data_IF_211364527793
#
_entry.id   IF_211364527793
#
_cell.length_a   1.000
_cell.length_b   1.000
_cell.length_c   1.000
_cell.angle_alpha   90.00
_cell.angle_beta   90.00
_cell.angle_gamma   90.00
#
_symmetry.space_group_name_H-M   'P 1'
#
loop_
_entity.id
_entity.type
_entity.pdbx_description
1 polymer ?
#
# COMPACT_ATOMS: atom_id res chain seq x y z
N UNK A 1 -56.25 -2.23 34.47
CA UNK A 1 -56.18 -1.92 35.11
C UNK A 1 -55.15 -1.02 34.90
N UNK A 2 -55.87 0.22 34.33
CA UNK A 2 -56.04 1.88 34.44
C UNK A 2 -55.06 2.54 34.58
N UNK A 3 -54.67 3.46 33.72
CA UNK A 3 -55.62 5.03 33.01
C UNK A 3 -54.67 5.58 33.22
N UNK A 4 -54.76 6.89 32.29
CA UNK A 4 -54.97 8.11 32.23
C UNK A 4 -53.84 8.53 32.91
N UNK A 5 -53.52 9.68 32.30
CA UNK A 5 -54.23 10.77 31.26
C UNK A 5 -53.68 12.48 31.97
N UNK A 6 -53.67 13.74 31.03
CA UNK A 6 -53.15 14.99 31.15
C UNK A 6 -52.12 15.17 31.46
N UNK A 7 -51.41 16.34 30.17
CA UNK A 7 -51.81 17.29 29.25
C UNK A 7 -52.26 18.57 30.38
N UNK A 8 -51.76 19.91 29.72
CA UNK A 8 -51.85 20.94 29.39
C UNK A 8 -50.96 21.83 28.60
N UNK A 9 -51.70 22.44 27.48
CA UNK A 9 -50.95 24.16 26.97
C UNK A 9 -51.25 25.13 27.45
N UNK A 10 -50.82 26.28 27.41
CA UNK A 10 -50.83 27.03 27.61
C UNK A 10 -49.99 28.05 26.23
N UNK A 11 -50.00 28.69 25.31
CA UNK A 11 -50.40 30.01 24.84
C UNK A 11 -50.36 31.01 25.28
N UNK A 12 -49.51 31.82 23.86
CA UNK A 12 -49.49 33.20 23.54
C UNK A 12 -49.30 34.28 24.38
N UNK A 13 -48.66 35.09 23.40
CA UNK A 13 -48.89 36.54 23.34
C UNK A 13 -47.54 37.22 22.74
N UNK A 14 -47.36 37.72 21.91
CA UNK A 14 -47.59 39.01 21.01
C UNK A 14 -47.10 40.73 21.08
N UNK A 15 -46.42 41.34 20.89
CA UNK A 15 -46.79 42.49 20.38
C UNK A 15 -45.11 43.37 19.96
N UNK A 16 -44.76 43.78 18.73
CA UNK A 16 -44.70 44.70 18.15
C UNK A 16 -44.34 46.13 18.66
N UNK A 17 -43.30 46.65 17.85
CA UNK A 17 -43.36 48.00 17.69
C UNK A 17 -41.54 48.22 16.92
N UNK A 18 -41.42 48.74 15.46
CA UNK A 18 -42.01 49.64 14.75
C UNK A 18 -40.71 50.26 13.79
N UNK A 19 -41.27 50.46 12.62
CA UNK A 19 -40.54 51.40 11.70
C UNK A 19 -38.94 51.99 12.01
N UNK A 20 -38.42 52.48 10.73
CA UNK A 20 -38.40 52.97 9.28
C UNK A 20 -37.31 52.69 8.27
N UNK A 21 -38.23 52.65 7.09
CA UNK A 21 -36.96 52.79 6.21
C UNK A 21 -36.64 54.50 5.82
N UNK A 22 -35.69 54.58 4.50
CA UNK A 22 -36.04 54.73 3.63
C UNK A 22 -35.36 54.40 2.48
N UNK A 23 -36.44 55.05 0.99
CA UNK A 23 -35.53 54.43 -0.27
C UNK A 23 -35.22 55.36 -0.46
N UNK A 24 -34.10 55.14 -1.79
CA UNK A 24 -34.14 56.06 -3.28
C UNK A 24 -33.37 55.35 -4.08
N UNK A 25 -33.55 55.53 -5.26
CA UNK A 25 -34.37 55.96 -6.13
C UNK A 25 -33.92 55.37 -7.56
N UNK A 26 -34.53 54.51 -8.22
CA UNK A 26 -34.46 54.31 -9.34
C UNK A 26 -34.32 55.20 -10.86
N UNK A 27 -33.17 55.24 -11.27
CA UNK A 27 -33.01 55.95 -12.97
C UNK A 27 -32.76 55.30 -13.82
N UNK A 28 -33.96 55.23 -14.94
CA UNK A 28 -34.45 54.40 -15.91
C UNK A 28 -33.64 55.45 -16.93
N UNK A 29 -33.17 55.53 -18.14
CA UNK A 29 -32.72 56.42 -19.57
C UNK A 29 -32.48 54.89 -20.11
N UNK A 30 -33.56 54.60 -20.99
CA UNK A 30 -34.06 54.89 -22.25
C UNK A 30 -32.89 54.53 -23.76
N UNK A 31 -33.94 53.57 -24.27
CA UNK A 31 -33.35 52.87 -25.97
C UNK A 31 -33.34 53.67 -26.68
N UNK A 32 -32.04 54.01 -27.79
CA UNK A 32 -32.07 54.60 -29.26
C UNK A 32 -31.32 53.34 -30.05
N UNK A 33 -32.19 53.08 -30.70
CA UNK A 33 -31.91 52.52 -32.32
C UNK A 33 -31.19 52.78 -33.13
N UNK A 34 -30.05 53.20 -33.67
CA UNK A 34 -29.56 53.15 -34.69
C UNK A 34 -28.93 52.03 -35.61
N UNK A 35 -29.14 51.60 -36.34
CA UNK A 35 -28.55 50.66 -37.94
C UNK A 35 -27.67 51.33 -38.24
N UNK A 36 -26.40 50.72 -38.71
CA UNK A 36 -25.85 50.34 -39.75
C UNK A 36 -24.49 49.94 -40.03
N UNK A 37 -24.30 48.30 -40.67
CA UNK A 37 -22.87 48.36 -41.17
C UNK A 37 -22.03 48.78 -41.13
N UNK A 38 -20.87 47.99 -40.27
CA UNK A 38 -19.45 48.29 -40.91
C UNK A 38 -18.58 46.80 -39.66
N UNK A 39 -18.38 45.95 -40.71
CA UNK A 39 -17.32 44.99 -40.54
C UNK A 39 -16.29 45.23 -39.27
N UNK A 40 -16.52 44.95 -38.14
CA UNK A 40 -14.93 45.20 -36.98
C UNK A 40 -14.78 43.61 -36.54
N UNK A 41 -12.84 44.04 -37.58
CA UNK A 41 -12.15 42.65 -37.42
C UNK A 41 -12.25 42.66 -35.72
N UNK A 42 -12.64 41.48 -34.80
CA UNK A 42 -12.21 41.38 -33.58
C UNK A 42 -10.67 41.02 -33.71
N UNK A 43 -10.17 42.24 -33.29
CA UNK A 43 -8.83 41.71 -32.77
C UNK A 43 -9.18 41.14 -31.44
N UNK A 44 -8.32 40.32 -30.79
CA UNK A 44 -8.83 39.50 -29.82
C UNK A 44 -7.39 40.34 -28.81
N UNK A 45 -7.93 41.81 -28.25
CA UNK A 45 -7.31 42.00 -26.81
C UNK A 45 -6.92 40.79 -26.01
N UNK A 46 -5.63 40.52 -26.15
CA UNK A 46 -5.50 39.66 -24.94
C UNK A 46 -5.75 40.68 -23.73
N UNK A 47 -6.64 40.45 -22.76
CA UNK A 47 -6.37 41.13 -21.57
C UNK A 47 -5.22 40.74 -20.83
N UNK A 48 -4.63 40.76 -20.45
CA UNK A 48 -3.73 41.11 -19.49
C UNK A 48 -4.11 41.53 -18.49
N UNK A 49 -4.46 40.26 -17.64
CA UNK A 49 -4.93 41.07 -16.30
C UNK A 49 -3.68 40.41 -15.66
N UNK A 50 -3.50 41.95 -14.79
CA UNK A 50 -2.34 42.13 -13.90
C UNK A 50 -1.83 41.41 -13.25
N UNK A 51 -1.07 40.38 -12.98
CA UNK A 51 -0.11 39.76 -12.48
C UNK A 51 -0.08 40.26 -11.36
N UNK A 52 -1.00 40.45 -10.35
CA UNK A 52 -0.34 40.84 -8.85
C UNK A 52 0.66 39.85 -8.54
N UNK A 53 2.09 40.73 -9.21
CA UNK A 53 3.08 39.94 -8.45
C UNK A 53 3.37 39.84 -6.90
N UNK A 54 2.66 39.30 -6.49
CA UNK A 54 2.66 38.79 -4.83
C UNK A 54 4.25 38.35 -4.72
N UNK A 55 5.25 38.95 -4.34
CA UNK A 55 6.52 38.49 -3.90
C UNK A 55 6.40 38.10 -2.86
N UNK A 56 5.99 37.15 -2.28
CA UNK A 56 6.02 36.29 -1.49
C UNK A 56 7.27 35.13 -1.73
N UNK A 57 8.51 35.82 -1.76
CA UNK A 57 9.33 34.68 -1.92
C UNK A 57 9.56 34.42 -0.63
N UNK A 58 9.10 33.43 -0.40
CA UNK A 58 8.58 32.90 0.78
C UNK A 58 10.39 31.97 1.56
N UNK A 59 11.33 31.77 0.29
CA UNK A 59 12.40 31.65 0.46
C UNK A 59 13.51 32.45 -0.40
N UNK A 60 13.17 33.53 -0.30
CA UNK A 60 14.33 34.43 -0.81
C UNK A 60 14.95 34.11 -2.50
N UNK A 61 14.32 33.55 -3.53
CA UNK A 61 15.08 33.05 -4.20
C UNK A 61 15.75 31.79 -4.25
N UNK A 62 15.88 30.95 -3.22
CA UNK A 62 16.16 30.21 -3.85
C UNK A 62 15.56 29.00 -3.39
N UNK A 63 14.28 28.67 -4.05
CA UNK A 63 13.13 27.77 -4.51
C UNK A 63 13.44 27.21 -6.19
N UNK A 64 13.51 26.25 -6.16
CA UNK A 64 13.56 25.90 -7.64
C UNK A 64 12.48 25.46 -8.06
N UNK A 65 12.04 26.03 -9.13
CA UNK A 65 10.53 25.89 -9.91
C UNK A 65 10.67 24.58 -10.03
N UNK A 66 9.39 23.70 -9.46
CA UNK A 66 8.91 22.33 -9.88
C UNK A 66 8.73 22.18 -11.33
N UNK A 67 8.04 21.43 -12.13
CA UNK A 67 8.29 21.65 -13.79
C UNK A 67 7.01 20.13 -13.97
N UNK A 68 6.32 20.36 -14.68
CA UNK A 68 5.16 19.26 -14.82
C UNK A 68 5.87 17.89 -15.43
N UNK A 69 6.64 17.90 -16.40
CA UNK A 69 7.53 16.72 -16.19
C UNK A 69 7.91 15.88 -15.23
N UNK A 70 7.82 16.49 -14.06
CA UNK A 70 7.97 15.65 -12.63
C UNK A 70 6.88 15.48 -11.97
N UNK A 71 5.74 15.98 -12.66
CA UNK A 71 4.49 15.37 -12.08
C UNK A 71 4.11 14.20 -12.04
N UNK A 72 3.61 13.77 -10.94
CA UNK A 72 3.04 12.15 -11.27
C UNK A 72 1.77 12.40 -11.13
N UNK A 73 0.56 12.56 -12.25
CA UNK A 73 -0.43 13.12 -12.67
C UNK A 73 -1.24 12.14 -12.04
N UNK A 74 -2.39 12.57 -11.04
CA UNK A 74 -3.29 11.56 -9.89
C UNK A 74 -4.49 11.42 -11.05
N UNK A 75 -4.90 10.11 -10.62
CA UNK A 75 -6.15 9.16 -10.85
C UNK A 75 -7.27 10.46 -10.09
N UNK A 76 -8.88 10.00 -11.49
CA UNK A 76 -9.67 11.13 -10.74
C UNK A 76 -10.05 9.90 -10.06
N UNK A 77 -11.03 10.57 -8.82
CA UNK A 77 -11.52 9.62 -8.20
C UNK A 77 -13.36 10.18 -7.49
N UNK A 78 -13.99 9.55 -7.71
CA UNK A 78 -15.20 9.90 -6.88
C UNK A 78 -15.97 8.90 -5.83
N UNK A 79 -16.62 9.79 -4.93
CA UNK A 79 -16.57 9.17 -3.62
C UNK A 79 -17.99 9.80 -3.28
N UNK A 80 -18.67 9.37 -2.39
CA UNK A 80 -19.96 9.51 -2.02
C UNK A 80 -19.76 9.05 -0.42
N UNK A 81 -21.08 9.69 0.35
CA UNK A 81 -21.33 9.21 1.55
C UNK A 81 -21.89 7.73 2.00
N UNK A 82 -22.81 7.50 0.84
CA UNK A 82 -24.00 6.41 0.94
C UNK A 82 -23.56 5.00 0.30
N UNK A 83 -22.58 5.19 -0.52
CA UNK A 83 -21.54 4.32 -0.78
C UNK A 83 -20.09 3.76 -1.18
N UNK A 84 -19.67 2.76 -0.81
CA UNK A 84 -17.86 2.64 -0.25
C UNK A 84 -17.60 2.55 -1.83
N UNK A 85 -16.45 2.84 -2.68
CA UNK A 85 -15.58 2.65 -3.31
C UNK A 85 -14.58 1.71 -3.19
N UNK A 86 -14.47 0.82 -3.98
CA UNK A 86 -13.45 -0.50 -3.75
C UNK A 86 -12.41 -0.10 -4.93
N UNK A 87 -11.12 -0.34 -4.39
CA UNK A 87 -9.64 -0.02 -5.57
C UNK A 87 -8.91 -1.11 -4.98
N UNK A 88 -8.72 -1.93 -5.88
CA UNK A 88 -8.07 -3.24 -5.84
C UNK A 88 -6.49 -2.89 -6.33
N UNK A 89 -5.70 -2.69 -5.93
CA UNK A 89 -4.16 -2.53 -6.18
C UNK A 89 -3.50 -4.09 -6.76
N UNK A 90 -2.85 -4.57 -7.62
CA UNK A 90 -1.77 -5.25 -7.95
C UNK A 90 -1.43 -6.08 -6.95
N UNK A 91 -0.22 -5.36 -5.82
CA UNK A 91 0.06 -5.58 -4.83
C UNK A 91 -0.57 -5.31 -3.35
N UNK A 92 -0.37 -6.43 -2.04
CA UNK A 92 -0.71 -5.53 -0.71
C UNK A 92 0.13 -4.36 -0.11
N UNK A 93 -0.83 -3.17 0.26
CA UNK A 93 -0.99 -1.72 0.49
C UNK A 93 -0.36 -1.61 1.89
N UNK A 94 0.62 -1.52 1.61
CA UNK A 94 1.72 -0.45 2.41
C UNK A 94 1.13 0.07 3.20
N UNK A 95 0.56 1.63 2.66
CA UNK A 95 0.31 2.86 3.33
C UNK A 95 -0.61 3.71 2.48
N UNK A 96 -1.21 4.16 3.53
CA UNK A 96 -2.40 5.18 2.38
C UNK A 96 -2.18 6.04 3.21
N UNK A 97 -2.33 7.39 2.76
CA UNK A 97 -2.56 8.79 3.02
C UNK A 97 -3.71 9.84 2.56
N UNK A 98 -4.50 10.17 3.56
CA UNK A 98 -5.50 10.79 2.87
C UNK A 98 -5.61 12.41 3.55
N UNK A 99 -5.58 13.51 2.03
CA UNK A 99 -5.59 15.32 2.70
C UNK A 99 -6.31 15.81 3.08
N UNK A 100 -7.79 15.17 3.53
CA UNK A 100 -8.66 15.92 4.24
C UNK A 100 -9.15 14.99 5.33
N UNK A 101 -10.09 15.48 6.33
CA UNK A 101 -11.08 14.60 7.03
C UNK A 101 -12.23 14.29 6.55
N UNK A 102 -12.25 15.02 5.15
CA UNK A 102 -13.23 14.66 4.37
C UNK A 102 -13.95 13.19 4.08
N UNK A 103 -12.74 12.21 3.95
CA UNK A 103 -12.86 10.81 3.41
C UNK A 103 -12.37 9.52 4.90
N UNK A 104 -12.69 8.52 4.58
CA UNK A 104 -12.68 7.30 5.14
C UNK A 104 -12.14 6.67 4.55
N UNK A 105 -10.63 6.01 4.74
CA UNK A 105 -9.93 5.09 3.73
C UNK A 105 -9.50 3.98 4.93
N UNK A 106 -9.50 2.66 4.18
CA UNK A 106 -9.09 1.76 5.12
C UNK A 106 -9.16 0.93 4.47
N UNK A 107 -8.31 -0.59 4.84
CA UNK A 107 -8.01 -2.04 4.40
C UNK A 107 -9.34 -2.55 3.65
N UNK A 108 -9.71 -3.45 3.42
CA UNK A 108 -10.66 -4.52 3.15
C UNK A 108 -10.70 -5.62 4.28
N UNK A 109 -11.44 -5.76 5.10
CA UNK A 109 -10.77 -7.21 5.92
C UNK A 109 -10.35 -8.53 5.30
N UNK A 110 -9.62 -9.42 5.52
CA UNK A 110 -8.96 -10.61 4.76
C UNK A 110 -8.47 -9.76 3.39
N UNK A 111 -8.25 -8.85 2.91
CA UNK A 111 -7.36 -8.38 1.86
C UNK A 111 -6.84 -7.28 1.45
N UNK A 112 -5.80 -7.85 1.99
CA UNK A 112 -4.50 -6.63 1.89
C UNK A 112 -4.03 -5.80 0.92
N UNK A 113 -4.66 -5.97 -0.43
CA UNK A 113 -4.14 -5.21 -1.73
C UNK A 113 -5.68 -4.55 -2.11
N UNK A 114 -7.11 -4.78 -1.63
CA UNK A 114 -7.82 -3.71 -1.40
C UNK A 114 -8.07 -2.77 -0.61
N UNK A 115 -8.52 -1.11 -0.73
CA UNK A 115 -8.89 -0.05 0.15
C UNK A 115 -10.33 0.20 -0.25
N UNK A 116 -11.06 0.27 0.81
CA UNK A 116 -12.46 0.99 0.82
C UNK A 116 -12.50 2.52 0.83
N UNK A 117 -13.11 3.43 0.53
CA UNK A 117 -12.73 4.73 0.54
C UNK A 117 -13.87 4.88 0.11
N UNK A 118 -14.65 5.93 0.94
CA UNK A 118 -16.11 6.70 1.41
C UNK A 118 -15.78 8.07 1.43
N UNK A 119 -16.72 9.26 1.43
CA UNK A 119 -16.95 10.43 1.89
C UNK A 119 -17.27 10.52 3.34
N UNK A 120 -16.58 10.99 4.32
CA UNK A 120 -16.73 11.23 5.38
C UNK A 120 -18.22 12.11 5.82
N UNK A 121 -17.78 13.46 5.12
CA UNK A 121 -19.31 14.53 5.01
C UNK A 121 -19.88 14.29 3.71
N UNK A 122 -21.25 14.63 3.91
CA UNK A 122 -22.10 14.67 2.90
C UNK A 122 -21.55 16.43 1.76
N UNK A 123 -21.72 16.10 0.31
CA UNK A 123 -21.74 17.05 -0.11
C UNK A 123 -20.44 18.36 -0.10
N UNK A 124 -19.07 17.51 0.48
CA UNK A 124 -18.09 18.30 0.50
C UNK A 124 -17.23 18.95 -1.25
N UNK A 125 -17.37 20.21 -0.60
CA UNK A 125 -17.28 20.71 -1.79
C UNK A 125 -15.80 21.09 -2.45
N UNK A 126 -14.35 20.90 -1.46
CA UNK A 126 -13.27 20.80 -2.36
C UNK A 126 -12.92 20.10 -2.77
N UNK A 127 -11.71 19.48 -3.84
CA UNK A 127 -11.06 18.43 -4.27
C UNK A 127 -10.24 17.86 -3.25
N UNK A 128 -9.79 17.20 -2.66
CA UNK A 128 -8.86 16.59 -1.82
C UNK A 128 -8.05 15.76 -2.81
N UNK A 129 -7.56 15.14 -1.75
CA UNK A 129 -6.17 13.84 -2.25
C UNK A 129 -6.25 12.74 -1.39
N UNK A 130 -5.63 11.66 -2.33
CA UNK A 130 -5.34 10.35 -1.35
C UNK A 130 -4.20 10.02 -2.25
N UNK A 131 -3.01 9.34 -1.42
CA UNK A 131 -1.73 8.59 -1.65
C UNK A 131 -1.78 7.28 -1.40
N UNK A 132 -1.35 6.41 -2.11
CA UNK A 132 -1.42 4.90 -1.76
C UNK A 132 0.03 4.05 -2.23
N UNK A 133 1.00 3.71 -1.25
CA UNK A 133 1.88 2.94 -1.31
C UNK A 133 2.09 1.56 -0.90
N UNK A 134 2.09 0.79 -2.05
CA UNK A 134 2.06 -0.83 -2.18
C UNK A 134 3.23 -0.97 -1.81
N UNK A 135 3.14 -2.76 -1.11
CA UNK A 135 4.65 -3.17 -0.64
C UNK A 135 5.58 -3.51 -1.58
N UNK A 136 5.18 -3.52 -2.99
CA UNK A 136 5.74 -3.33 -4.15
C UNK A 136 7.49 -2.07 -4.07
N UNK A 137 6.62 -0.78 -3.92
CA UNK A 137 7.20 0.64 -3.78
C UNK A 137 5.96 0.85 -4.80
N UNK A 138 5.07 0.68 -5.80
CA UNK A 138 4.65 1.42 -6.53
C UNK A 138 3.42 2.56 -5.39
N UNK A 139 3.56 3.42 -6.59
CA UNK A 139 3.17 4.55 -5.84
C UNK A 139 1.83 5.04 -6.37
N UNK A 140 0.56 5.60 -6.31
CA UNK A 140 -0.57 6.08 -6.58
C UNK A 140 -0.68 7.01 -5.98
N UNK A 141 -1.57 8.14 -6.84
CA UNK A 141 -2.42 9.39 -6.41
C UNK A 141 -3.65 9.37 -7.16
N UNK A 142 -4.28 10.15 -6.19
CA UNK A 142 -5.74 10.38 -6.46
C UNK A 142 -6.35 11.73 -5.79
N UNK A 143 -6.70 12.57 -7.37
CA UNK A 143 -7.52 13.56 -7.09
C UNK A 143 -9.22 13.12 -6.35
N UNK A 144 -9.78 13.61 -5.63
CA UNK A 144 -10.65 12.66 -4.96
C UNK A 144 -11.99 13.83 -4.72
N UNK A 145 -12.56 13.84 -5.41
CA UNK A 145 -14.24 14.81 -5.54
C UNK A 145 -15.59 13.60 -4.66
N UNK A 146 -16.38 14.65 -4.19
CA UNK A 146 -17.28 14.51 -3.89
C UNK A 146 -18.07 14.14 -5.24
N UNK A 147 -18.71 13.40 -5.61
CA UNK A 147 -20.56 12.95 -6.33
C UNK A 147 -21.39 12.26 -5.73
N UNK A 148 -22.75 12.60 -5.55
CA UNK A 148 -24.17 12.00 -5.76
C UNK A 148 -24.16 10.40 -6.01
N UNK A 149 -23.64 10.09 -7.16
CA UNK A 149 -23.67 8.85 -8.04
C UNK A 149 -22.41 8.72 -8.31
N UNK A 150 -21.28 8.45 -8.04
CA UNK A 150 -20.11 8.22 -8.02
C UNK A 150 -19.83 7.29 -9.79
N UNK A 151 -19.56 7.47 -10.95
CA UNK A 151 -19.68 6.73 -12.09
C UNK A 151 -19.00 5.19 -11.55
N UNK A 152 -17.80 5.11 -10.52
CA UNK A 152 -17.17 3.53 -10.59
C UNK A 152 -17.36 3.76 -8.91
N UNK A 153 -17.73 2.41 -8.79
CA UNK A 153 -17.62 1.69 -7.62
C UNK A 153 -16.45 1.26 -7.24
N UNK A 154 -16.05 -0.24 -8.01
CA UNK A 154 -14.64 -0.84 -7.98
C UNK A 154 -13.83 -0.01 -9.07
N UNK A 155 -12.55 0.08 -8.78
CA UNK A 155 -11.42 0.05 -9.56
C UNK A 155 -10.44 -0.65 -9.53
N UNK A 156 -9.86 -1.69 -10.40
CA UNK A 156 -8.61 -2.39 -10.45
C UNK A 156 -7.34 -1.34 -11.12
N UNK A 157 -6.58 -1.54 -10.18
CA UNK A 157 -5.25 -1.21 -11.06
C UNK A 157 -4.49 -1.84 -11.64
N UNK A 158 -4.82 -3.08 -11.84
CA UNK A 158 -3.80 -3.90 -12.40
C UNK A 158 -3.16 -4.19 -14.04
N UNK A 159 -4.21 -2.97 -14.68
CA UNK A 159 -4.05 -2.66 -16.00
C UNK A 159 -2.36 -2.14 -16.41
N UNK A 160 -2.11 -1.38 -15.27
CA UNK A 160 -0.91 -0.34 -15.16
C UNK A 160 0.06 -1.07 -15.36
N UNK A 161 0.50 -2.56 -15.23
CA UNK A 161 1.55 -3.00 -14.87
C UNK A 161 2.07 -4.23 -16.10
N UNK A 162 0.89 -4.74 -16.84
CA UNK A 162 1.41 -5.51 -17.83
C UNK A 162 2.10 -5.01 -19.13
N UNK A 163 1.92 -3.77 -19.62
CA UNK A 163 2.59 -3.66 -20.96
C UNK A 163 3.78 -3.54 -20.70
N UNK A 164 4.82 -4.02 -19.90
CA UNK A 164 6.33 -3.76 -20.13
C UNK A 164 6.71 -2.15 -19.46
N UNK A 165 5.73 -1.12 -19.89
CA UNK A 165 5.75 -0.10 -19.67
C UNK A 165 5.56 0.18 -18.20
N UNK A 166 6.73 0.73 -17.18
CA UNK A 166 6.27 1.29 -15.71
C UNK A 166 5.28 2.42 -16.07
N UNK A 167 3.89 2.36 -16.21
CA UNK A 167 2.92 3.16 -16.61
C UNK A 167 3.28 4.65 -15.52
N UNK A 168 3.48 5.81 -15.91
CA UNK A 168 3.37 6.79 -14.74
C UNK A 168 5.05 6.66 -13.65
N UNK A 169 5.95 6.11 -14.34
CA UNK A 169 6.99 6.89 -14.23
C UNK A 169 7.98 7.79 -15.19
N UNK A 170 8.16 8.84 -14.91
CA UNK A 170 8.45 9.74 -15.72
C UNK A 170 10.18 8.92 -15.58
N UNK A 171 11.01 8.38 -17.09
CA UNK A 171 12.27 7.66 -16.95
C UNK A 171 13.31 8.65 -15.99
N UNK A 172 13.15 9.22 -14.60
CA UNK A 172 13.48 9.64 -13.90
C UNK A 172 13.01 9.63 -12.24
N UNK A 173 11.74 8.77 -12.17
CA UNK A 173 11.64 8.53 -11.32
C UNK A 173 11.88 8.38 -9.42
N UNK A 174 12.01 8.68 -8.90
CA UNK A 174 12.70 8.32 -7.95
C UNK A 174 11.97 7.40 -6.95
N UNK A 175 12.83 5.70 -6.62
CA UNK A 175 12.32 4.81 -5.87
C UNK A 175 11.77 5.27 -4.67
N UNK A 176 10.70 4.55 -4.17
CA UNK A 176 10.50 4.64 -2.60
C UNK A 176 11.72 3.72 -2.27
N UNK A 177 12.09 4.17 -0.81
CA UNK A 177 12.86 3.00 -0.04
C UNK A 177 11.87 3.36 1.19
N UNK A 178 11.74 2.00 1.96
CA UNK A 178 10.90 1.55 2.63
C UNK A 178 12.41 0.92 3.58
N UNK A 179 12.33 1.83 5.28
CA UNK A 179 12.96 1.53 6.10
C UNK A 179 13.46 0.08 6.41
N UNK A 180 12.54 -0.88 6.25
CA UNK A 180 13.10 -2.29 6.36
C UNK A 180 13.58 -2.92 5.17
N UNK A 181 13.87 -2.48 4.49
CA UNK A 181 14.48 -2.78 2.78
C UNK A 181 16.20 -2.26 3.16
N UNK A 182 15.98 -1.22 3.86
CA UNK A 182 17.43 -0.16 3.90
C UNK A 182 17.76 0.33 3.03
N UNK A 183 18.50 0.30 1.79
CA UNK A 183 19.17 1.09 0.73
C UNK A 183 18.39 0.36 -0.41
N UNK A 184 17.52 -0.75 -0.55
CA UNK A 184 16.89 -1.16 -1.08
C UNK A 184 15.80 -1.17 -1.90
N UNK A 185 15.23 -0.82 -3.01
CA UNK A 185 14.16 -0.58 -3.57
C UNK A 185 12.98 -2.00 -3.34
N UNK A 186 11.97 -1.25 -3.33
CA UNK A 186 10.85 -2.35 -2.55
C UNK A 186 10.28 -3.69 -4.12
N UNK A 187 10.28 -2.67 -5.44
CA UNK A 187 10.46 -3.77 -6.58
C UNK A 187 11.56 -4.25 -6.66
N UNK A 188 12.76 -3.89 -6.39
CA UNK A 188 13.82 -5.15 -7.16
C UNK A 188 14.03 -6.05 -6.06
N UNK A 189 13.77 -5.91 -4.87
CA UNK A 189 13.25 -6.60 -3.94
C UNK A 189 12.31 -7.71 -4.46
N UNK A 190 11.25 -7.28 -4.60
CA UNK A 190 9.93 -8.34 -5.08
C UNK A 190 10.71 -9.18 -6.60
N UNK A 191 11.63 -8.66 -7.31
CA UNK A 191 12.00 -9.32 -8.67
C UNK A 191 13.17 -10.36 -8.57
N UNK A 192 13.88 -10.26 -7.25
CA UNK A 192 15.21 -11.09 -6.87
C UNK A 192 14.40 -12.63 -6.25
N UNK A 193 12.81 -11.85 -5.19
CA UNK A 193 12.54 -12.82 -4.77
C UNK A 193 11.87 -13.76 -6.19
N UNK A 194 10.90 -13.31 -6.74
CA UNK A 194 10.29 -14.03 -8.06
C UNK A 194 11.22 -14.59 -8.67
N UNK A 195 12.31 -14.04 -8.90
CA UNK A 195 13.48 -14.58 -10.11
C UNK A 195 13.99 -16.52 -9.43
N UNK A 196 14.36 -15.59 -7.55
CA UNK A 196 14.28 -17.12 -6.66
C UNK A 196 13.53 -18.24 -6.86
N UNK A 197 12.11 -18.24 -6.74
CA UNK A 197 11.18 -18.80 -6.83
C UNK A 197 11.04 -19.28 -8.59
N UNK A 198 10.90 -18.46 -9.28
CA UNK A 198 10.96 -19.21 -10.64
C UNK A 198 11.63 -20.09 -11.16
N UNK A 199 13.17 -19.75 -10.83
CA UNK A 199 14.45 -20.09 -11.42
C UNK A 199 14.17 -21.59 -10.55
N UNK A 200 13.40 -21.68 -9.17
CA UNK A 200 13.54 -22.99 -8.75
C UNK A 200 14.74 -24.10 -8.41
N UNK A 201 15.74 -23.84 -8.25
CA UNK A 201 17.04 -24.25 -8.54
C UNK A 201 17.20 -24.91 -6.87
N UNK A 202 17.86 -26.49 -6.59
CA UNK A 202 18.09 -26.58 -5.78
C UNK A 202 19.46 -26.50 -5.44
N UNK A 203 20.25 -25.41 -4.58
CA UNK A 203 21.22 -25.48 -4.32
C UNK A 203 22.03 -25.70 -3.37
N UNK A 204 21.25 -25.69 -2.19
CA UNK A 204 21.68 -26.27 -0.80
C UNK A 204 20.85 -27.57 -0.31
N UNK A 205 22.02 -28.75 -0.31
CA UNK A 205 21.02 -30.11 -0.78
C UNK A 205 21.06 -31.16 0.53
N UNK A 206 21.91 -30.22 1.84
CA UNK A 206 21.88 -31.10 3.02
C UNK A 206 21.05 -30.62 4.00
N UNK A 207 20.48 -29.60 3.56
CA UNK A 207 19.32 -28.74 5.09
C UNK A 207 18.09 -29.11 4.77
N UNK A 208 17.62 -29.85 5.29
CA UNK A 208 16.04 -29.89 5.77
C UNK A 208 15.27 -30.80 6.74
N UNK A 209 14.19 -30.86 6.92
CA UNK A 209 13.84 -32.21 7.40
C UNK A 209 12.54 -32.87 6.78
N UNK A 210 12.33 -34.00 7.34
CA UNK A 210 11.22 -35.53 6.72
C UNK A 210 10.92 -35.89 8.15
N UNK A 211 9.46 -35.21 8.32
CA UNK A 211 8.75 -36.06 9.50
C UNK A 211 7.41 -36.28 9.19
N UNK A 212 6.75 -37.32 9.53
CA UNK A 212 4.85 -37.77 9.37
C UNK A 212 4.27 -37.13 7.82
N UNK A 213 5.57 -37.65 6.93
CA UNK A 213 5.05 -37.74 5.55
C UNK A 213 5.05 -36.25 4.92
N UNK A 214 5.15 -35.12 6.19
CA UNK A 214 5.85 -33.45 4.99
C UNK A 214 7.46 -33.40 5.07
N UNK A 215 8.10 -32.94 4.32
CA UNK A 215 9.34 -32.44 4.09
C UNK A 215 9.72 -31.17 3.65
N UNK A 216 10.37 -30.67 4.63
CA UNK A 216 10.56 -29.20 4.47
C UNK A 216 12.10 -29.10 4.37
N UNK A 217 12.22 -28.59 3.09
CA UNK A 217 13.38 -28.24 2.57
C UNK A 217 14.65 -26.86 2.43
N UNK A 218 15.63 -26.55 2.43
CA UNK A 218 16.37 -25.34 2.42
C UNK A 218 16.84 -25.56 1.12
N UNK A 219 16.48 -24.77 0.03
CA UNK A 219 17.02 -24.92 -1.25
C UNK A 219 17.93 -23.74 -1.63
N UNK A 220 18.25 -23.39 -1.71
CA UNK A 220 19.15 -22.19 -1.21
C UNK A 220 19.17 -20.51 -0.66
N UNK A 221 20.36 -19.85 -0.30
CA UNK A 221 20.91 -19.02 0.81
C UNK A 221 21.20 -17.86 -0.42
N UNK A 222 20.50 -16.95 -0.66
CA UNK A 222 21.56 -16.10 -1.20
C UNK A 222 21.37 -14.31 -0.62
N UNK A 223 22.09 -13.47 -1.50
CA UNK A 223 22.70 -12.30 -0.67
C UNK A 223 23.11 -11.74 -1.46
N UNK A 224 22.13 -10.12 -1.34
CA UNK A 224 22.24 -8.84 -2.03
C UNK A 224 22.22 -7.60 -0.83
N UNK A 225 22.99 -7.10 -1.62
CA UNK A 225 23.53 -5.72 -0.09
C UNK A 225 23.31 -6.10 1.18
N UNK A 226 22.51 -5.53 2.10
CA UNK A 226 21.87 -5.73 3.59
C UNK A 226 20.79 -7.10 3.64
N UNK A 227 20.52 -7.61 2.32
CA UNK A 227 19.14 -8.58 2.36
C UNK A 227 19.92 -9.76 2.48
N UNK A 228 19.45 -11.04 2.66
CA UNK A 228 19.61 -12.04 2.62
C UNK A 228 17.84 -13.06 2.67
N UNK A 229 18.25 -13.83 1.16
CA UNK A 229 17.14 -14.32 0.53
C UNK A 229 16.97 -15.91 1.02
N UNK A 230 16.20 -16.40 1.63
CA UNK A 230 15.82 -17.92 1.76
C UNK A 230 14.74 -18.40 1.39
N UNK A 231 15.15 -19.57 0.23
CA UNK A 231 14.07 -20.43 -0.71
C UNK A 231 13.52 -21.78 0.05
N UNK A 232 12.98 -22.04 0.49
CA UNK A 232 12.45 -22.83 1.39
C UNK A 232 11.41 -23.55 0.47
N UNK A 233 11.05 -24.87 0.51
CA UNK A 233 10.09 -25.88 -0.07
C UNK A 233 9.77 -26.51 0.98
N UNK A 234 8.21 -26.76 0.84
CA UNK A 234 7.25 -27.83 1.52
C UNK A 234 6.72 -28.47 0.54
N UNK A 235 7.24 -30.11 0.99
CA UNK A 235 6.38 -31.11 0.18
C UNK A 235 5.39 -32.11 1.55
N UNK A 236 4.49 -31.79 1.04
CA UNK A 236 3.46 -33.11 1.05
C UNK A 236 3.18 -34.26 0.24
N UNK A 237 4.24 -35.28 1.30
CA UNK A 237 4.24 -36.94 0.85
C UNK A 237 2.61 -37.32 1.18
N UNK A 238 1.62 -37.14 2.34
CA UNK A 238 0.66 -37.38 2.75
C UNK A 238 -0.78 -37.51 1.39
N UNK A 239 -1.85 -37.87 2.07
CA UNK A 239 -2.91 -37.61 1.70
C UNK A 239 -3.68 -36.47 2.13
N UNK A 240 -3.22 -36.08 3.41
CA UNK A 240 -3.87 -35.02 4.20
C UNK A 240 -3.42 -33.60 4.12
N UNK A 241 -3.76 -32.78 4.06
CA UNK A 241 -3.80 -31.51 3.76
C UNK A 241 -2.75 -30.98 4.99
N UNK A 242 -1.50 -30.20 4.66
CA UNK A 242 -1.24 -29.68 5.84
C UNK A 242 -1.25 -28.21 6.00
N UNK A 243 -1.86 -27.17 6.99
CA UNK A 243 -2.14 -26.41 7.37
C UNK A 243 -1.03 -25.66 7.93
N UNK A 244 -0.24 -24.46 7.22
CA UNK A 244 0.96 -23.84 7.99
C UNK A 244 0.40 -22.77 9.19
N UNK A 245 0.83 -23.31 10.15
CA UNK A 245 0.12 -21.50 11.64
C UNK A 245 1.40 -20.82 11.03
N UNK A 246 2.45 -20.79 11.49
CA UNK A 246 3.57 -19.92 11.27
C UNK A 246 4.72 -20.88 11.15
N UNK A 247 5.39 -19.49 10.22
CA UNK A 247 7.31 -20.21 10.43
C UNK A 247 8.27 -19.04 11.36
N UNK A 248 8.70 -19.73 11.62
CA UNK A 248 9.89 -18.85 12.84
C UNK A 248 11.19 -18.98 12.27
N UNK A 249 11.94 -18.10 12.50
CA UNK A 249 13.86 -18.07 12.26
C UNK A 249 13.94 -17.58 13.52
N UNK A 250 15.02 -18.83 14.39
CA UNK A 250 15.44 -18.22 15.49
C UNK A 250 16.85 -18.96 15.64
N UNK A 251 17.72 -17.56 16.23
CA UNK A 251 19.58 -17.80 16.41
C UNK A 251 19.00 -18.34 17.85
N UNK A 252 19.32 -19.69 18.49
CA UNK A 252 19.99 -20.47 19.42
C UNK A 252 20.95 -20.75 19.52
N UNK A 253 21.17 -21.16 20.78
CA UNK A 253 22.83 -21.92 21.18
C UNK A 253 22.76 -23.21 20.88
N UNK A 254 23.88 -23.35 20.47
CA UNK A 254 24.41 -24.71 20.21
C UNK A 254 24.27 -26.00 21.07
N UNK A 255 24.51 -25.15 22.42
CA UNK A 255 24.96 -25.94 23.58
C UNK A 255 24.05 -25.36 24.72
N UNK A 256 23.32 -26.23 25.28
CA UNK A 256 22.10 -25.33 26.41
C UNK A 256 22.86 -26.64 27.79
N UNK A 257 23.53 -25.37 28.88
CA UNK A 257 23.85 -26.25 29.87
C UNK A 257 22.68 -26.40 30.76
N UNK A 258 22.59 -27.60 31.65
CA UNK A 258 21.66 -28.25 32.34
C UNK A 258 20.79 -27.06 32.59
N UNK A 259 21.03 -26.15 33.19
CA UNK A 259 20.58 -25.05 34.79
C UNK A 259 20.36 -23.76 33.48
N UNK A 260 20.58 -23.10 32.34
CA UNK A 260 20.82 -21.81 31.89
C UNK A 260 19.70 -21.50 31.19
N UNK A 261 18.89 -20.49 30.95
CA UNK A 261 18.04 -19.95 30.10
C UNK A 261 18.71 -20.22 28.93
N UNK A 262 17.58 -20.51 27.65
CA UNK A 262 17.74 -20.95 26.25
C UNK A 262 17.54 -19.17 25.91
N UNK A 263 18.56 -18.42 25.62
CA UNK A 263 18.55 -17.08 24.69
C UNK A 263 18.13 -17.13 23.51
N UNK A 264 17.08 -17.00 22.84
CA UNK A 264 16.26 -17.14 21.58
C UNK A 264 16.42 -15.76 20.80
N UNK A 265 16.80 -15.33 19.95
CA UNK A 265 16.75 -14.16 19.58
C UNK A 265 15.65 -14.62 18.10
N UNK A 266 14.78 -13.87 18.04
CA UNK A 266 13.71 -14.67 16.45
C UNK A 266 14.26 -13.32 15.51
N UNK A 267 13.89 -13.78 14.66
CA UNK A 267 14.10 -13.08 12.94
C UNK A 267 12.81 -13.08 12.57
N UNK A 268 13.04 -11.87 12.29
CA UNK A 268 11.32 -11.40 11.22
C UNK A 268 11.51 -11.38 9.79
N UNK A 269 11.25 -12.29 8.97
CA UNK A 269 11.14 -11.83 7.57
C UNK A 269 11.05 -10.42 7.74
N UNK A 270 11.28 -9.40 6.66
CA UNK A 270 11.07 -8.55 5.92
C UNK A 270 9.54 -8.56 5.39
N UNK A 271 10.01 -9.82 4.09
CA UNK A 271 9.10 -10.28 3.22
C UNK A 271 9.29 -11.21 2.91
N UNK A 272 7.86 -11.59 2.18
CA UNK A 272 7.70 -13.57 1.58
C UNK A 272 6.93 -13.39 0.29
N UNK A 273 7.46 -13.77 -0.70
CA UNK A 273 6.88 -14.12 -1.76
C UNK A 273 6.45 -15.84 -1.96
N UNK A 274 5.16 -15.44 -2.10
CA UNK A 274 4.15 -17.11 -2.46
C UNK A 274 4.22 -17.70 -0.99
N UNK A 275 4.02 -16.88 0.41
CA UNK A 275 4.41 -17.16 1.76
C UNK A 275 2.78 -18.22 1.49
N UNK A 276 3.02 -19.41 2.08
CA UNK A 276 2.30 -20.81 1.61
C UNK A 276 1.58 -21.04 3.33
N UNK A 277 0.54 -21.09 3.11
CA UNK A 277 -0.64 -21.27 4.59
C UNK A 277 -1.20 -22.47 4.68
N UNK A 278 -1.82 -23.23 2.91
CA UNK A 278 -1.56 -24.57 2.77
C UNK A 278 -1.13 -25.60 1.98
N UNK A 279 -0.70 -26.58 2.17
CA UNK A 279 -0.08 -27.20 1.35
C UNK A 279 -0.93 -28.58 1.10
N UNK A 280 -1.60 -29.24 -0.04
CA UNK A 280 -2.11 -30.16 -0.28
C UNK A 280 -2.06 -31.60 -0.59
N UNK A 281 -2.55 -32.59 -0.17
CA UNK A 281 -1.96 -33.68 -0.04
C UNK A 281 -1.65 -34.26 -1.13
N UNK A 282 0.09 -34.78 -1.37
CA UNK A 282 0.42 -34.96 -2.77
C UNK A 282 1.03 -33.90 -3.61
N UNK A 283 0.92 -32.16 -2.99
CA UNK A 283 1.30 -31.32 -3.43
C UNK A 283 3.21 -30.67 -2.85
N UNK A 284 3.69 -29.93 -3.91
CA UNK A 284 4.66 -29.49 -3.14
C UNK A 284 4.66 -27.89 -3.46
N UNK A 285 5.16 -27.00 -2.43
CA UNK A 285 5.03 -25.28 -2.72
C UNK A 285 6.14 -24.87 -2.08
N UNK A 286 6.06 -23.45 -2.37
CA UNK A 286 7.85 -23.24 -2.50
C UNK A 286 7.52 -21.66 -1.84
N UNK A 287 8.33 -21.16 -0.80
CA UNK A 287 8.18 -19.43 -0.64
C UNK A 287 9.50 -19.48 -0.60
N UNK A 288 9.85 -17.96 -0.96
CA UNK A 288 11.19 -17.23 -0.51
C UNK A 288 10.94 -16.06 0.47
N UNK A 289 11.91 -16.09 1.75
CA UNK A 289 11.44 -15.09 2.78
C UNK A 289 12.66 -14.25 2.30
N UNK A 290 12.40 -13.09 2.41
CA UNK A 290 13.79 -11.91 2.97
C UNK A 290 13.77 -11.47 4.34
N UNK A 291 15.46 -11.72 4.54
CA UNK A 291 15.55 -11.54 5.83
C UNK A 291 16.49 -10.12 5.83
N UNK A 292 16.62 -8.85 6.94
CA UNK A 292 17.93 -8.88 7.26
C UNK A 292 19.04 -8.74 7.37
N UNK A 293 20.16 -8.63 7.03
CA UNK A 293 21.44 -9.02 6.74
C UNK A 293 21.51 -9.75 8.85
N UNK A 294 22.29 -11.03 8.61
CA UNK A 294 22.31 -11.11 10.21
C UNK A 294 23.63 -12.29 10.06
N UNK A 295 24.30 -11.83 11.16
CA UNK A 295 25.68 -12.90 11.24
C UNK A 295 25.10 -13.93 12.49
N UNK A 296 25.76 -15.66 12.36
CA UNK A 296 25.56 -16.27 13.72
C UNK A 296 27.09 -16.77 14.29
N UNK A 297 27.25 -16.22 15.48
CA UNK A 297 27.94 -16.44 15.97
C UNK A 297 28.57 -18.10 16.15
N UNK A 298 29.84 -18.12 16.52
CA UNK A 298 30.11 -20.06 16.31
C UNK A 298 29.32 -20.69 17.44
N UNK A 299 28.96 -20.02 18.36
CA UNK A 299 28.43 -20.97 19.34
C UNK A 299 26.96 -21.05 19.59
N UNK A 300 26.26 -20.39 18.26
CA UNK A 300 24.79 -20.42 17.70
C UNK A 300 24.47 -20.87 16.27
N UNK A 301 23.21 -21.18 16.49
CA UNK A 301 22.80 -21.75 15.35
C UNK A 301 21.62 -20.94 14.77
N UNK A 302 21.04 -21.30 13.31
CA UNK A 302 19.84 -20.63 13.31
C UNK A 302 18.72 -22.19 12.55
N UNK A 303 17.61 -21.63 13.81
CA UNK A 303 16.79 -22.60 13.66
C UNK A 303 15.73 -22.14 12.67
N UNK A 304 14.90 -22.50 11.70
CA UNK A 304 14.12 -22.69 11.30
C UNK A 304 12.62 -23.77 11.72
N UNK A 305 11.47 -22.99 11.96
CA UNK A 305 10.66 -24.36 12.53
C UNK A 305 9.79 -24.06 11.67
N UNK A 306 8.65 -24.80 11.19
CA UNK A 306 7.32 -24.76 10.71
C UNK A 306 6.25 -25.42 11.37
N UNK A 307 5.56 -24.35 11.82
CA UNK A 307 4.44 -25.69 13.04
C UNK A 307 2.83 -25.43 11.95
N UNK A 308 2.28 -26.65 12.56
CA UNK A 308 1.00 -26.63 11.83
C UNK A 308 -0.07 -26.70 12.58
N UNK A 309 -0.80 -25.78 12.16
CA UNK A 309 -2.23 -25.55 12.64
C UNK A 309 -3.18 -26.19 13.49
N UNK A 310 -3.14 -26.26 14.73
CA UNK A 310 -4.21 -27.11 15.60
C UNK A 310 -3.82 -28.76 14.96
N UNK A 311 -2.41 -28.91 14.72
CA UNK A 311 -1.61 -30.19 14.64
C UNK A 311 -0.34 -30.67 14.98
N UNK A 312 0.30 -31.39 14.87
CA UNK A 312 1.70 -32.06 15.85
C UNK A 312 2.43 -32.39 14.78
N UNK A 313 2.68 -32.00 12.94
CA UNK A 313 3.61 -32.83 12.28
C UNK A 313 4.57 -31.40 12.00
N UNK A 314 5.09 -30.83 12.98
CA UNK A 314 5.84 -29.50 12.97
C UNK A 314 7.29 -29.83 12.24
N UNK A 315 7.63 -29.41 11.77
CA UNK A 315 9.13 -29.42 10.69
C UNK A 315 10.37 -28.61 11.65
N UNK A 316 11.73 -28.74 11.33
CA UNK A 316 12.49 -27.92 11.93
C UNK A 316 13.58 -28.24 11.03
N UNK A 317 14.64 -27.72 10.96
CA UNK A 317 15.94 -27.66 10.56
C UNK A 317 16.88 -26.37 10.87
N UNK A 318 18.10 -26.88 10.77
CA UNK A 318 19.61 -26.08 11.16
C UNK A 318 20.06 -25.10 10.49
N UNK A 319 20.29 -24.33 10.20
CA UNK A 319 21.16 -23.54 9.44
C UNK A 319 22.74 -22.86 10.09
N UNK A 320 23.61 -23.20 9.78
CA UNK A 320 25.12 -22.57 10.57
C UNK A 320 25.36 -21.71 9.64
N UNK A 321 26.49 -20.72 10.37
CA UNK A 321 27.44 -19.49 9.70
C UNK A 321 28.05 -19.78 8.87
N UNK A 322 28.53 -21.37 8.79
CA UNK A 322 29.13 -22.00 7.09
C UNK A 322 28.20 -21.76 6.21
N UNK A 323 26.77 -22.18 6.56
CA UNK A 323 26.22 -22.11 5.73
C UNK A 323 25.59 -20.47 4.60
N UNK A 324 25.82 -19.80 5.76
CA UNK A 324 25.32 -18.20 5.48
C UNK A 324 26.62 -17.91 4.96
N UNK A 325 27.74 -18.15 4.98
CA UNK A 325 28.78 -17.67 4.31
C UNK A 325 28.92 -17.76 3.15
N UNK A 326 28.16 -19.04 2.70
CA UNK A 326 28.50 -19.92 1.46
C UNK A 326 27.08 -19.43 0.44
N UNK A 327 26.09 -18.25 0.89
CA UNK A 327 25.17 -17.76 0.06
C UNK A 327 25.42 -16.98 -1.01
N UNK A 328 24.73 -17.78 -2.17
CA UNK A 328 25.15 -17.11 -3.40
C UNK A 328 24.45 -15.35 -3.83
N UNK A 329 25.04 -14.50 -4.73
CA UNK A 329 25.21 -13.88 -5.19
C UNK A 329 23.81 -13.54 -5.95
N UNK A 330 23.04 -12.67 -6.14
CA UNK A 330 22.16 -12.78 -6.91
C UNK A 330 22.59 -12.82 -8.45
N UNK A 331 24.36 -12.08 -8.59
CA UNK A 331 24.27 -12.24 -10.21
C UNK A 331 24.70 -13.35 -10.59
N UNK A 332 24.43 -14.56 -10.08
CA UNK A 332 24.29 -15.87 -10.79
C UNK A 332 22.46 -15.95 -10.84
N UNK A 333 21.76 -15.23 -10.54
CA UNK A 333 20.11 -15.27 -11.25
C UNK A 333 20.45 -14.88 -12.66
N UNK A 334 19.55 -15.49 -13.03
CA UNK A 334 19.31 -15.10 -14.32
C UNK A 334 17.84 -14.07 -13.79
N UNK A 335 18.00 -12.52 -13.63
CA UNK A 335 16.92 -12.09 -13.65
C UNK A 335 16.44 -11.39 -14.48
N UNK A 336 14.77 -11.92 -15.10
CA UNK A 336 14.71 -11.41 -16.46
C UNK A 336 13.35 -10.48 -16.17
#
# INVERSE_FOLDING_TARGET
>A
MFALMLGVACTASAQKTGKKKPQKSVKTEQVSTVSSDQEEKLTLTKEVYPQKEENSNLYHGLTKKLTFDRMIPPHGLEVTYDKTVHILFPASVKYVDLGSEDLIAGKADGAENVIRVKAAVKNFKKETNMSVITEDGSFYTFNVRYAKEPLMLNIEMADFIHDGEAVNRPNNAQEIYLKELGKESPMLVHLIMKSIHKENKRKVKHIGSKRFGIQYLLKGIYVHSDLLYFHTEIKNQSNVPFDVDYITFKVVDKKVAKRTAIQEQVLLPVRAYNYVVRVAGKKTEQTVFCLPKFTIPDDKELVVEMNEKEGGRHQSFVVENSDLVRALTINELSVK
#
